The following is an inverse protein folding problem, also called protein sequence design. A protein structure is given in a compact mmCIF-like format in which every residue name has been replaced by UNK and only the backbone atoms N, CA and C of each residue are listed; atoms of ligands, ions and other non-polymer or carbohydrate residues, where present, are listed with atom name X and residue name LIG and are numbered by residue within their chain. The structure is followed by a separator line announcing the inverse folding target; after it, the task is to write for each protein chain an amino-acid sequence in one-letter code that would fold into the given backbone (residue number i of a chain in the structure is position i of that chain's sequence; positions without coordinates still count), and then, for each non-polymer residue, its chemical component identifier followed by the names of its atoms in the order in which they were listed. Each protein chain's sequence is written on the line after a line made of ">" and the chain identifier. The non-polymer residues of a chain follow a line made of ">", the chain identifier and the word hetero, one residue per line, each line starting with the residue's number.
data_IF_623521070020
#
_entry.id   IF_623521070020
#
_cell.length_a   1.000
_cell.length_b   1.000
_cell.length_c   1.000
_cell.angle_alpha   90.00
_cell.angle_beta   90.00
_cell.angle_gamma   90.00
#
_symmetry.space_group_name_H-M   'P 1'
#
loop_
_entity.id
_entity.type
_entity.pdbx_description
1 polymer ?
#
# COMPACT_ATOMS: atom_id res chain seq x y z
N UNK A 1 -7.19 -19.74 3.80
CA UNK A 1 -6.79 -20.03 2.77
C UNK A 1 -5.14 -20.43 3.17
N UNK A 2 -4.50 -21.09 2.81
CA UNK A 2 -3.18 -20.55 3.18
C UNK A 2 -2.38 -20.00 2.13
N UNK A 3 -1.10 -19.42 2.52
CA UNK A 3 -0.29 -18.54 1.72
C UNK A 3 0.34 -18.97 0.95
N UNK A 4 0.33 -18.93 -0.67
CA UNK A 4 1.40 -19.48 -1.81
C UNK A 4 2.66 -18.79 -1.17
N UNK A 5 3.71 -19.83 -1.74
CA UNK A 5 5.07 -19.40 -1.67
C UNK A 5 5.84 -19.85 -2.93
N UNK A 6 5.99 -18.51 -3.23
CA UNK A 6 7.26 -18.15 -4.53
C UNK A 6 8.62 -18.27 -4.40
N UNK A 7 9.49 -17.72 -5.57
CA UNK A 7 10.97 -17.53 -5.23
C UNK A 7 10.64 -16.32 -5.91
N UNK A 8 11.40 -14.52 -5.70
CA UNK A 8 10.95 -13.54 -6.16
C UNK A 8 12.59 -13.52 -7.42
N UNK A 9 11.90 -12.83 -8.80
CA UNK A 9 12.84 -13.09 -10.04
C UNK A 9 13.41 -11.76 -9.93
N UNK A 10 13.48 -10.73 -8.74
CA UNK A 10 14.19 -9.25 -8.35
C UNK A 10 13.30 -8.33 -9.40
N UNK A 11 12.24 -8.54 -9.96
CA UNK A 11 11.15 -7.54 -10.40
C UNK A 11 10.00 -8.03 -9.59
N UNK A 12 10.00 -6.41 -8.88
CA UNK A 12 8.12 -5.99 -9.00
C UNK A 12 7.46 -6.55 -7.25
N UNK A 13 8.29 -7.22 -6.86
CA UNK A 13 8.16 -8.37 -5.62
C UNK A 13 7.86 -7.46 -4.19
N UNK A 14 6.83 -6.41 -4.34
CA UNK A 14 7.08 -5.53 -2.75
C UNK A 14 6.30 -5.89 -1.70
N UNK A 15 7.50 -6.26 -0.44
CA UNK A 15 6.91 -6.68 0.59
C UNK A 15 5.95 -5.79 1.78
N UNK A 16 4.88 -5.99 2.02
CA UNK A 16 4.08 -5.29 2.46
C UNK A 16 4.46 -5.03 4.06
N UNK A 17 5.47 -5.54 5.08
CA UNK A 17 5.80 -5.82 6.34
C UNK A 17 7.08 -4.26 6.25
N UNK A 18 8.28 -4.82 5.63
CA UNK A 18 9.27 -3.93 5.39
C UNK A 18 9.52 -2.70 4.32
N UNK A 19 8.06 -2.78 3.73
CA UNK A 19 7.71 -1.63 2.54
C UNK A 19 9.40 -1.57 1.62
N UNK A 20 10.02 -2.72 1.52
CA UNK A 20 11.02 -2.85 0.46
C UNK A 20 10.87 -3.89 -0.44
N UNK A 21 11.56 -4.32 -1.89
CA UNK A 21 11.30 -4.97 -2.49
C UNK A 21 12.11 -6.50 -2.25
N UNK A 22 11.23 -7.47 -2.55
CA UNK A 22 11.84 -8.83 -1.88
C UNK A 22 12.85 -9.25 -3.09
N UNK A 23 14.26 -9.45 -3.21
CA UNK A 23 15.43 -9.14 -4.08
C UNK A 23 15.08 -10.81 -4.44
N UNK A 24 16.05 -10.72 -5.68
CA UNK A 24 16.02 -12.04 -6.77
C UNK A 24 16.60 -13.43 -6.11
N UNK A 25 15.75 -14.22 -6.37
CA UNK A 25 16.22 -15.48 -5.35
C UNK A 25 15.45 -15.68 -4.21
N UNK A 26 15.15 -15.06 -3.40
CA UNK A 26 14.87 -14.97 -2.06
C UNK A 26 12.90 -15.08 -2.22
N UNK A 27 13.09 -16.56 -1.40
CA UNK A 27 11.38 -17.25 -1.36
C UNK A 27 10.61 -15.88 -0.44
N UNK A 28 9.27 -15.79 -1.15
CA UNK A 28 8.35 -14.50 -0.74
C UNK A 28 6.90 -15.53 0.04
N UNK A 29 5.88 -14.74 0.13
CA UNK A 29 4.58 -15.08 0.34
C UNK A 29 3.40 -14.46 -0.52
N UNK A 30 2.40 -14.99 -0.70
CA UNK A 30 0.83 -14.65 -1.63
C UNK A 30 0.48 -14.62 -0.04
N UNK A 31 -0.31 -13.57 0.32
CA UNK A 31 -1.74 -13.55 1.36
C UNK A 31 -2.64 -12.42 0.16
N UNK A 32 -3.91 -13.30 0.51
CA UNK A 32 -5.12 -12.28 0.47
C UNK A 32 -5.15 -11.17 1.71
N UNK A 33 -5.56 -10.05 1.05
CA UNK A 33 -5.37 -9.35 2.04
C UNK A 33 -6.61 -8.09 1.84
N UNK A 34 -7.24 -7.96 3.24
CA UNK A 34 -8.25 -6.90 3.05
C UNK A 34 -7.17 -5.52 4.18
N UNK A 35 -6.92 -4.35 3.85
CA UNK A 35 -6.82 -3.44 4.60
C UNK A 35 -7.41 -2.67 5.17
N UNK A 36 -8.70 -2.93 5.83
CA UNK A 36 -10.04 -3.26 6.26
C UNK A 36 -10.15 -3.54 7.79
N UNK A 37 -10.52 -3.07 9.05
CA UNK A 37 -10.35 -3.67 10.62
C UNK A 37 -11.79 -4.64 9.97
N UNK A 38 -12.67 -4.28 9.37
CA UNK A 38 -14.13 -5.21 9.15
C UNK A 38 -14.43 -5.63 7.77
N UNK A 39 -15.43 -6.45 7.56
CA UNK A 39 -16.06 -6.36 6.16
C UNK A 39 -16.82 -5.26 5.85
N UNK A 40 -17.18 -4.64 5.10
CA UNK A 40 -17.80 -3.68 4.39
C UNK A 40 -18.06 -3.35 2.80
N UNK A 41 -19.06 -3.15 2.46
CA UNK A 41 -18.79 -2.60 1.16
C UNK A 41 -17.73 -2.11 0.40
N UNK A 42 -16.80 -1.35 0.48
CA UNK A 42 -15.87 -0.89 -0.08
C UNK A 42 -14.51 -1.83 0.48
N UNK A 43 -14.56 -2.83 1.23
CA UNK A 43 -13.52 -3.92 1.81
C UNK A 43 -12.58 -4.31 0.63
N UNK A 44 -11.96 -3.99 -0.17
CA UNK A 44 -11.44 -4.79 -0.40
C UNK A 44 -10.01 -5.48 -0.60
N UNK A 45 -10.14 -6.74 -1.07
CA UNK A 45 -9.25 -7.65 -0.87
C UNK A 45 -8.57 -7.91 -2.09
N UNK A 46 -7.63 -7.70 -1.76
CA UNK A 46 -6.16 -8.18 -2.99
C UNK A 46 -5.15 -9.13 -2.42
N UNK A 47 -3.79 -9.47 -3.62
CA UNK A 47 -2.84 -9.94 -3.37
C UNK A 47 -1.92 -9.25 -2.56
N UNK A 48 -1.32 -9.26 -0.99
CA UNK A 48 0.29 -8.73 -0.79
C UNK A 48 1.41 -9.43 -0.95
N UNK A 49 2.29 -8.95 -0.77
CA UNK A 49 3.57 -10.34 -1.03
C UNK A 49 4.49 -9.80 0.41
N UNK A 50 4.60 -10.58 0.96
CA UNK A 50 5.63 -10.74 2.12
C UNK A 50 6.82 -11.51 1.43
N UNK A 51 8.29 -11.52 2.57
CA UNK A 51 8.87 -11.87 2.81
C UNK A 51 8.59 -13.36 4.09
N UNK A 52 9.19 -14.51 2.80
CA UNK A 52 9.19 -15.37 3.35
C UNK A 52 9.71 -15.71 5.05
N UNK A 53 11.09 -15.11 4.92
CA UNK A 53 11.34 -14.83 6.12
C UNK A 53 11.55 -14.28 7.07
N UNK A 54 11.71 -13.62 8.18
CA UNK A 54 11.47 -12.57 9.09
C UNK A 54 12.24 -11.45 8.56
N UNK A 55 11.55 -10.25 8.02
CA UNK A 55 12.27 -8.85 8.05
C UNK A 55 11.75 -7.78 8.87
N UNK A 56 12.60 -6.88 9.09
CA UNK A 56 12.34 -6.06 10.00
C UNK A 56 10.85 -5.15 9.12
N UNK A 57 9.84 -4.53 10.27
CA UNK A 57 9.17 -3.91 9.27
C UNK A 57 9.55 -2.23 9.45
N UNK A 58 8.94 -1.66 8.41
CA UNK A 58 9.07 -0.16 8.00
C UNK A 58 8.88 0.11 9.62
N UNK A 59 10.18 1.10 9.51
CA UNK A 59 10.14 2.11 10.80
C UNK A 59 10.48 3.82 10.35
N UNK A 60 9.50 4.34 10.28
CA UNK A 60 10.30 5.91 9.92
C UNK A 60 9.19 6.85 9.00
N UNK A 61 9.48 8.17 8.97
CA UNK A 61 8.21 8.49 7.82
C UNK A 61 9.31 8.54 6.57
N UNK A 62 8.40 9.18 5.37
CA UNK A 62 8.52 9.23 4.28
C UNK A 62 8.02 8.32 3.22
N UNK A 63 8.88 8.54 2.10
CA UNK A 63 8.43 7.65 0.87
C UNK A 63 9.13 5.95 1.13
N UNK A 64 7.94 5.14 1.30
CA UNK A 64 9.22 3.52 1.01
C UNK A 64 9.60 3.62 0.19
N UNK A 65 10.87 2.43 0.06
CA UNK A 65 11.78 2.44 -1.05
C UNK A 65 10.74 1.49 -2.22
N UNK A 66 9.62 0.67 -1.77
CA UNK A 66 8.93 -0.48 -2.71
C UNK A 66 8.18 0.64 -3.81
N UNK A 67 7.95 1.40 -3.47
CA UNK A 67 7.12 2.17 -4.59
C UNK A 67 8.40 3.10 -5.57
N UNK A 68 8.55 1.80 -6.84
CA UNK A 68 9.32 2.59 -7.53
C UNK A 68 8.26 2.53 -9.51
N UNK A 69 6.88 2.35 -9.35
CA UNK A 69 6.33 2.73 -10.27
C UNK A 69 6.52 3.81 -10.67
N UNK A 70 6.13 4.42 -11.71
CA UNK A 70 5.87 6.07 -11.95
C UNK A 70 5.01 7.01 -11.34
N UNK A 71 3.54 6.33 -11.44
CA UNK A 71 2.44 6.52 -10.50
C UNK A 71 1.77 5.76 -9.78
N UNK A 72 0.83 6.06 -8.72
CA UNK A 72 0.14 5.13 -8.16
C UNK A 72 -1.21 5.76 -7.83
N UNK A 73 -2.29 5.59 -7.74
CA UNK A 73 -3.35 6.17 -7.02
C UNK A 73 -3.14 6.34 -5.89
N UNK A 74 -3.52 7.36 -5.11
CA UNK A 74 -3.68 7.91 -3.65
C UNK A 74 -5.06 8.63 -3.55
N UNK A 75 -5.90 7.84 -2.55
CA UNK A 75 -7.20 7.92 -2.22
C UNK A 75 -7.50 8.28 -0.56
N UNK A 76 -8.50 9.00 -0.32
CA UNK A 76 -8.54 9.25 0.85
C UNK A 76 -9.66 8.42 1.89
N UNK A 77 -9.64 8.33 2.80
CA UNK A 77 -10.55 7.44 3.68
C UNK A 77 -10.84 7.86 4.77
N UNK A 78 -12.59 8.19 4.95
CA UNK A 78 -12.85 9.25 6.44
C UNK A 78 -12.61 7.79 7.58
N UNK A 79 -12.99 8.33 9.14
CA UNK A 79 -12.76 6.99 10.46
C UNK A 79 -13.61 6.14 9.91
N UNK A 80 -14.88 6.51 9.41
CA UNK A 80 -15.59 4.94 9.03
C UNK A 80 -15.37 3.80 7.85
N UNK A 81 -14.32 4.14 7.36
CA UNK A 81 -13.20 3.39 6.99
C UNK A 81 -13.80 3.36 4.80
N UNK A 82 -14.47 4.47 4.65
CA UNK A 82 -15.62 5.18 3.43
C UNK A 82 -14.28 5.95 2.69
N UNK A 83 -14.27 5.20 1.85
CA UNK A 83 -13.78 6.39 0.23
C UNK A 83 -14.49 7.99 0.13
N UNK A 84 -13.38 8.72 0.67
CA UNK A 84 -13.92 10.58 0.71
C UNK A 84 -13.63 10.76 -0.88
N UNK A 85 -15.22 10.53 -1.63
CA UNK A 85 -15.18 10.76 -3.43
C UNK A 85 -14.79 12.53 -3.63
N UNK A 86 -14.00 12.27 -5.07
CA UNK A 86 -13.44 13.13 -5.14
C UNK A 86 -11.86 13.53 -4.98
N UNK A 87 -11.42 12.53 -3.86
CA UNK A 87 -9.53 12.34 -3.41
C UNK A 87 -9.14 11.26 -3.97
N UNK A 88 -9.47 10.24 -4.96
CA UNK A 88 -8.73 9.43 -5.68
C UNK A 88 -8.16 10.20 -6.70
N UNK A 89 -7.08 10.02 -6.75
CA UNK A 89 -6.13 10.63 -8.25
C UNK A 89 -4.97 9.83 -8.95
N UNK A 90 -4.96 9.49 -9.89
CA UNK A 90 -3.69 9.07 -10.24
C UNK A 90 -2.48 9.90 -9.96
N UNK A 91 -1.62 9.74 -9.17
CA UNK A 91 -0.80 10.72 -8.72
C UNK A 91 0.95 10.03 -8.86
N UNK A 92 1.82 10.78 -9.74
CA UNK A 92 3.16 10.42 -10.00
C UNK A 92 3.67 10.71 -8.54
N UNK A 93 4.85 9.81 -8.47
CA UNK A 93 5.60 9.24 -7.83
C UNK A 93 6.22 9.65 -6.72
N UNK A 94 7.08 11.47 -7.34
CA UNK A 94 7.26 12.15 -6.69
C UNK A 94 6.55 13.18 -5.86
N UNK A 95 5.26 12.83 -6.54
CA UNK A 95 4.13 13.64 -6.02
C UNK A 95 3.55 13.37 -4.87
N UNK A 96 3.25 11.93 -3.88
CA UNK A 96 2.82 11.77 -3.69
C UNK A 96 2.85 12.14 -2.17
N UNK A 97 4.02 12.52 -1.64
CA UNK A 97 4.11 13.20 -0.13
C UNK A 97 3.58 14.54 -0.57
N UNK A 98 3.55 14.96 -1.36
CA UNK A 98 2.73 16.75 -1.23
C UNK A 98 1.06 16.24 -1.38
N UNK A 99 0.90 16.08 -1.76
CA UNK A 99 -0.40 15.58 -2.25
C UNK A 99 -1.25 14.72 -0.96
N UNK A 100 -0.99 13.11 -0.64
CA UNK A 100 -1.23 13.33 0.72
C UNK A 100 -0.94 14.22 1.92
N UNK A 101 -0.32 15.44 1.90
CA UNK A 101 -0.44 16.13 2.73
C UNK A 101 -1.49 16.99 2.50
N UNK A 102 -2.07 17.15 1.26
CA UNK A 102 -3.35 18.07 0.99
C UNK A 102 -3.93 17.03 1.31
N UNK A 103 -4.29 16.13 1.34
CA UNK A 103 -5.85 14.96 1.12
C UNK A 103 -5.69 15.03 3.11
N UNK A 104 -4.87 14.57 3.53
CA UNK A 104 -4.35 14.65 5.14
C UNK A 104 -4.90 16.36 5.73
N UNK A 105 -4.68 17.40 5.24
CA UNK A 105 -4.83 18.78 5.65
C UNK A 105 -6.54 18.62 6.05
N UNK A 106 -7.62 18.00 5.20
CA UNK A 106 -9.23 18.05 5.19
C UNK A 106 -9.25 17.35 6.99
N UNK A 107 -9.97 17.54 7.73
CA UNK A 107 -10.73 17.17 8.87
C UNK A 107 -11.28 16.19 8.97
N UNK A 108 -11.97 15.69 7.35
CA UNK A 108 -13.03 14.08 6.95
C UNK A 108 -12.26 13.20 6.33
N UNK A 109 -10.72 13.48 6.68
CA UNK A 109 -9.99 12.14 5.91
C UNK A 109 -9.10 12.19 7.17
N UNK A 110 -9.32 10.64 7.53
CA UNK A 110 -8.66 9.60 8.50
C UNK A 110 -7.48 9.21 8.32
N UNK A 111 -7.11 8.83 7.13
CA UNK A 111 -5.81 8.17 6.58
C UNK A 111 -5.92 8.43 5.04
N UNK A 112 -4.45 8.05 4.70
CA UNK A 112 -4.78 7.59 2.67
C UNK A 112 -4.23 6.56 2.73
N UNK A 113 -4.99 5.97 1.55
CA UNK A 113 -4.09 4.49 0.90
C UNK A 113 -3.35 5.19 -0.25
N UNK A 114 -1.92 4.31 -0.53
CA UNK A 114 -1.72 4.64 -2.05
C UNK A 114 -1.62 2.72 -2.61
N UNK A 115 -2.19 3.17 -3.81
CA UNK A 115 -2.51 2.45 -4.42
C UNK A 115 -2.18 1.81 -6.02
N UNK A 116 -1.83 0.59 -6.40
CA UNK A 116 -1.20 0.43 -7.91
C UNK A 116 -2.20 1.21 -8.73
N UNK A 117 -1.69 1.99 -9.76
CA UNK A 117 -2.27 2.87 -10.67
C UNK A 117 -3.03 1.40 -11.70
N UNK A 118 -2.43 0.73 -11.73
CA UNK A 118 -2.71 -0.38 -13.23
C UNK A 118 -3.21 -1.37 -12.77
N UNK A 119 -3.98 -1.98 -11.53
CA UNK A 119 -4.46 -3.25 -10.95
C UNK A 119 -5.11 -2.51 -9.57
N UNK A 120 -4.89 -1.37 -9.22
CA UNK A 120 -5.36 -1.01 -8.14
C UNK A 120 -5.02 -2.12 -6.39
N UNK A 121 -4.05 -2.83 -6.87
CA UNK A 121 -3.42 -3.67 -5.93
C UNK A 121 -3.26 -2.90 -4.17
N UNK A 122 -3.23 -2.58 -3.02
CA UNK A 122 -2.94 -2.02 -1.87
C UNK A 122 -1.19 -2.06 -1.97
N UNK A 123 -0.77 -0.57 -1.59
CA UNK A 123 0.53 -0.51 -1.08
C UNK A 123 0.97 -0.37 0.31
N UNK A 124 0.38 0.72 0.93
CA UNK A 124 0.99 1.06 2.02
C UNK A 124 -0.79 1.90 2.17
N UNK A 125 -0.59 2.49 3.74
CA UNK A 125 -1.50 3.60 4.50
C UNK A 125 -0.48 4.66 5.13
N UNK A 126 -0.73 5.58 4.42
CA UNK A 126 -0.19 7.05 5.23
C UNK A 126 -1.02 8.03 6.10
N UNK A 127 -0.66 7.73 7.16
CA UNK A 127 -1.22 8.55 8.29
C UNK A 127 -0.99 10.00 8.75
N UNK A 128 -0.97 10.44 9.66
CA UNK A 128 -0.49 11.94 10.60
C UNK A 128 0.49 11.31 10.68
N UNK A 129 1.46 12.74 11.45
CA UNK A 129 2.17 12.17 12.32
C UNK A 129 2.15 12.68 13.49
#
# INVERSE_FOLDING_TARGET
>A
MQPERRVSDGDGVPCRHCLDMVPAGAAYLVLAHRPFPALQPYAETGPIFLHAEPCRPFSGSGMPPMLDSSDYIVRGYDAADRIVYGTGAVTPTPEIAAYAETLLARPDIAYVHVRSARNNCYQCRIERA
#
